data_IF_273706915598
#
_entry.id   IF_273706915598
#
_cell.length_a   1.000
_cell.length_b   1.000
_cell.length_c   1.000
_cell.angle_alpha   90.00
_cell.angle_beta   90.00
_cell.angle_gamma   90.00
#
_symmetry.space_group_name_H-M   'P 1'
#
loop_
_entity.id
_entity.type
_entity.pdbx_description
1 polymer ?
#
# COMPACT_ATOMS: atom_id res chain seq x y z
N UNK A 1 11.60 -6.43 -9.42
CA UNK A 1 13.17 -7.47 -10.43
C UNK A 1 13.35 -6.69 -11.62
N UNK A 2 14.71 -6.97 -11.82
CA UNK A 2 15.16 -6.04 -12.63
C UNK A 2 15.97 -6.91 -14.01
N UNK A 3 15.45 -7.08 -14.93
CA UNK A 3 15.85 -7.45 -16.09
C UNK A 3 16.38 -6.46 -17.08
N UNK A 4 18.50 -7.08 -17.47
CA UNK A 4 18.69 -6.38 -18.23
C UNK A 4 18.63 -6.73 -19.36
N UNK A 5 18.71 -5.77 -20.75
CA UNK A 5 18.84 -5.96 -21.93
C UNK A 5 19.86 -6.63 -22.38
N UNK A 6 20.18 -7.63 -23.09
CA UNK A 6 21.39 -8.29 -23.76
C UNK A 6 22.20 -7.74 -24.61
N UNK A 7 22.03 -6.43 -24.87
CA UNK A 7 22.68 -5.24 -25.76
C UNK A 7 23.95 -4.52 -25.02
N UNK A 8 24.09 -5.60 -23.59
CA UNK A 8 25.43 -5.31 -22.97
C UNK A 8 25.40 -3.77 -22.06
N UNK A 9 25.11 -2.93 -22.66
CA UNK A 9 24.54 -1.61 -22.01
C UNK A 9 23.96 -1.20 -20.85
N UNK A 10 23.67 -2.36 -20.16
CA UNK A 10 23.04 -2.46 -19.24
C UNK A 10 21.77 -1.79 -18.85
N UNK A 11 21.03 -1.14 -19.73
CA UNK A 11 19.64 -0.90 -18.98
C UNK A 11 18.63 -1.59 -18.93
N UNK A 12 18.15 -0.98 -17.92
CA UNK A 12 16.69 -1.79 -17.16
C UNK A 12 15.45 -2.03 -18.09
N UNK A 13 15.05 -3.43 -18.34
CA UNK A 13 13.54 -3.19 -18.72
C UNK A 13 12.77 -3.28 -18.11
N UNK A 14 11.97 -2.02 -18.38
CA UNK A 14 10.64 -1.92 -17.90
C UNK A 14 9.86 -3.87 -17.80
N UNK A 15 8.91 -3.48 -16.40
CA UNK A 15 8.07 -4.61 -16.09
C UNK A 15 6.50 -3.96 -16.91
N UNK A 16 6.10 -4.71 -17.71
CA UNK A 16 4.77 -4.68 -18.53
C UNK A 16 3.50 -5.58 -18.21
N UNK A 17 2.47 -5.16 -18.38
CA UNK A 17 1.14 -5.59 -18.39
C UNK A 17 1.16 -6.74 -16.70
N UNK A 18 1.48 -6.18 -16.05
CA UNK A 18 1.51 -6.67 -14.51
C UNK A 18 0.36 -6.11 -13.64
N UNK A 19 -0.90 -7.44 -13.39
CA UNK A 19 -1.91 -7.36 -12.62
C UNK A 19 -1.40 -7.95 -10.96
N UNK A 20 -1.78 -7.05 -10.18
CA UNK A 20 -1.71 -7.80 -8.73
C UNK A 20 -2.98 -7.36 -8.10
N UNK A 21 -4.18 -8.29 -7.90
CA UNK A 21 -5.33 -8.13 -7.21
C UNK A 21 -5.65 -9.10 -6.21
N UNK A 22 -6.51 -8.76 -5.54
CA UNK A 22 -6.87 -9.93 -4.15
C UNK A 22 -5.81 -10.41 -3.28
N UNK A 23 -4.79 -9.31 -2.67
CA UNK A 23 -3.34 -9.71 -2.60
C UNK A 23 -3.19 -8.66 -1.14
N UNK A 24 -2.84 -9.29 -0.06
CA UNK A 24 -2.50 -8.70 1.25
C UNK A 24 -0.88 -8.56 1.29
N UNK A 25 -0.41 -6.97 1.87
CA UNK A 25 0.84 -6.54 2.47
C UNK A 25 0.78 -5.80 3.19
N UNK A 26 0.49 -6.57 4.13
CA UNK A 26 0.92 -6.16 5.66
C UNK A 26 2.16 -7.02 6.37
N UNK A 27 1.89 -5.60 7.84
CA UNK A 27 3.32 -6.19 8.82
C UNK A 27 4.46 -6.73 8.52
N UNK A 28 5.02 -5.70 7.70
CA UNK A 28 6.50 -5.99 7.16
C UNK A 28 7.26 -5.12 8.23
N UNK A 29 8.14 -6.00 8.52
CA UNK A 29 8.92 -6.21 9.99
C UNK A 29 9.85 -4.97 10.36
N UNK A 30 9.68 -3.73 11.60
CA UNK A 30 10.57 -2.71 11.54
C UNK A 30 11.34 -2.66 12.38
N UNK A 31 12.32 -3.86 11.73
CA UNK A 31 13.80 -4.28 12.32
C UNK A 31 14.96 -3.12 12.06
N UNK A 32 15.00 -2.84 10.98
CA UNK A 32 15.81 -1.66 10.31
C UNK A 32 14.85 0.12 9.87
N UNK A 33 13.80 0.24 10.61
CA UNK A 33 13.15 1.58 10.22
C UNK A 33 12.83 1.17 8.87
N UNK A 34 12.33 0.10 8.14
CA UNK A 34 12.39 -0.43 6.70
C UNK A 34 10.77 -1.01 6.53
N UNK A 35 10.27 -0.71 7.35
CA UNK A 35 9.11 -1.67 7.33
C UNK A 35 8.19 -0.95 6.55
N UNK A 36 8.04 -1.42 4.76
CA UNK A 36 7.76 -0.64 3.73
C UNK A 36 6.80 -1.86 3.52
N UNK A 37 5.47 -1.53 2.79
CA UNK A 37 4.53 -2.44 2.24
C UNK A 37 5.31 -2.82 1.14
N UNK A 38 5.37 -1.82 -0.50
CA UNK A 38 5.60 -2.06 -1.29
C UNK A 38 6.05 -1.16 -2.93
N UNK A 39 7.60 -1.06 -3.49
CA UNK A 39 7.66 -0.86 -4.13
C UNK A 39 6.90 -1.51 -5.84
N UNK A 40 6.12 -0.74 -6.45
CA UNK A 40 5.44 -1.15 -7.39
C UNK A 40 5.45 -0.03 -8.78
N UNK A 41 4.93 -0.28 -10.15
CA UNK A 41 5.25 0.17 -11.23
C UNK A 41 5.15 -0.60 -12.59
N UNK A 42 5.79 0.19 -13.51
CA UNK A 42 5.69 -0.68 -14.53
C UNK A 42 4.65 -0.20 -15.72
N UNK A 43 4.83 -0.26 -16.83
CA UNK A 43 3.49 0.20 -17.67
C UNK A 43 2.58 -1.35 -18.25
N UNK A 44 0.98 -0.02 -18.29
CA UNK A 44 0.21 -1.30 -18.19
C UNK A 44 -0.08 -2.04 -17.20
N UNK A 45 0.45 -1.20 -16.18
CA UNK A 45 0.26 -2.31 -14.55
C UNK A 45 -1.29 -1.82 -14.18
N UNK A 46 -2.10 -2.93 -13.59
CA UNK A 46 -3.20 -2.70 -12.96
C UNK A 46 -2.79 -3.00 -11.41
N UNK A 47 -2.97 -2.52 -10.30
CA UNK A 47 -3.13 -3.02 -8.82
C UNK A 47 -4.70 -2.64 -8.43
N UNK A 48 -5.50 -3.89 -8.31
CA UNK A 48 -6.84 -3.37 -7.64
C UNK A 48 -7.42 -4.47 -6.72
N UNK A 49 -8.46 -3.95 -5.67
CA UNK A 49 -8.60 -4.61 -4.37
C UNK A 49 -7.87 -5.47 -3.57
N UNK A 50 -6.14 -4.57 -3.27
CA UNK A 50 -5.40 -4.93 -2.38
C UNK A 50 -5.82 -4.68 -0.99
N UNK A 51 -5.06 -5.35 0.03
CA UNK A 51 -5.51 -4.87 1.45
C UNK A 51 -3.91 -4.04 1.74
N UNK A 52 -3.77 -3.28 1.57
CA UNK A 52 -1.83 -2.41 2.19
C UNK A 52 -2.43 -2.45 4.34
N UNK A 53 -1.77 -3.14 4.50
CA UNK A 53 -2.11 -3.13 6.39
C UNK A 53 -0.98 -2.72 7.17
N UNK A 54 -0.98 -1.97 7.73
CA UNK A 54 0.29 -1.96 9.34
C UNK A 54 1.46 -1.87 8.65
N UNK A 55 2.08 -1.19 7.96
CA UNK A 55 3.37 -0.72 7.22
C UNK A 55 3.38 0.26 7.71
N UNK A 56 4.71 0.83 7.67
CA UNK A 56 5.03 2.32 8.65
C UNK A 56 5.27 3.23 7.03
N UNK A 57 5.31 2.88 5.91
CA UNK A 57 5.49 3.63 4.46
C UNK A 57 5.47 2.26 3.38
N UNK A 58 4.97 3.29 2.46
CA UNK A 58 5.35 2.90 0.77
C UNK A 58 3.91 1.54 0.73
N UNK A 59 2.99 2.10 1.04
CA UNK A 59 1.54 1.78 0.52
C UNK A 59 0.70 1.94 -0.36
N UNK A 60 1.09 1.82 -1.81
CA UNK A 60 2.30 1.42 -2.00
C UNK A 60 3.24 2.93 -2.40
N UNK A 61 4.89 2.87 -2.87
CA UNK A 61 5.59 3.23 -3.32
C UNK A 61 5.61 3.14 -4.94
N UNK A 62 5.60 4.24 -5.71
CA UNK A 62 5.46 4.24 -7.32
C UNK A 62 6.53 4.08 -7.83
N UNK A 63 7.19 3.32 -9.09
CA UNK A 63 7.97 3.15 -9.50
C UNK A 63 8.10 4.32 -10.76
N UNK A 64 9.46 4.40 -11.26
CA UNK A 64 9.65 5.92 -11.88
C UNK A 64 9.32 5.06 -13.49
N UNK A 65 9.18 6.42 -13.87
CA UNK A 65 8.52 6.31 -15.71
C UNK A 65 7.43 4.94 -15.92
N UNK A 66 6.73 5.01 -15.27
CA UNK A 66 5.28 4.08 -15.98
C UNK A 66 3.99 5.03 -15.14
N UNK A 67 2.74 3.92 -15.97
CA UNK A 67 1.49 4.42 -15.45
C UNK A 67 1.32 3.27 -13.86
N UNK A 68 0.71 3.90 -13.25
CA UNK A 68 0.52 3.54 -11.96
C UNK A 68 -1.47 3.21 -12.08
N UNK A 69 -1.73 2.54 -11.86
CA UNK A 69 -3.26 1.99 -11.69
C UNK A 69 -3.61 1.83 -10.30
N UNK A 70 -4.32 2.45 -9.39
CA UNK A 70 -4.38 1.92 -8.03
C UNK A 70 -5.97 1.78 -7.64
N UNK A 71 -6.77 0.73 -8.10
CA UNK A 71 -8.22 1.26 -8.44
C UNK A 71 -8.82 0.16 -7.00
N UNK A 72 -9.56 0.76 -6.10
CA UNK A 72 -10.80 -0.05 -5.08
C UNK A 72 -9.55 -0.77 -4.10
N UNK A 73 -8.61 -0.29 -3.99
CA UNK A 73 -7.76 -1.08 -2.92
C UNK A 73 -7.69 -0.51 -1.56
N UNK A 74 -7.82 -0.82 -0.44
CA UNK A 74 -7.42 -0.99 1.23
C UNK A 74 -6.45 -0.67 1.82
N UNK A 75 -6.11 0.78 2.46
CA UNK A 75 -4.83 0.95 3.08
C UNK A 75 -5.01 1.26 4.35
N UNK A 76 -4.21 0.80 5.25
CA UNK A 76 -4.61 0.92 6.61
C UNK A 76 -3.24 0.86 7.47
N UNK A 77 -3.50 1.90 8.43
CA UNK A 77 -2.64 1.87 9.67
C UNK A 77 -1.06 2.24 9.07
N UNK A 78 -0.45 3.46 8.50
CA UNK A 78 0.61 3.41 8.01
C UNK A 78 0.76 4.72 9.01
N UNK A 79 2.24 4.86 8.95
CA UNK A 79 2.85 5.96 10.29
C UNK A 79 3.58 7.07 9.24
N UNK A 80 4.18 6.93 8.07
CA UNK A 80 4.66 8.40 7.63
C UNK A 80 4.35 8.16 6.12
N UNK A 81 4.11 7.44 4.93
CA UNK A 81 3.52 7.79 3.83
C UNK A 81 2.41 6.80 3.48
N UNK A 82 1.38 6.65 2.94
CA UNK A 82 -0.06 6.00 2.17
C UNK A 82 1.01 5.65 0.72
N UNK A 83 0.59 6.38 -0.18
CA UNK A 83 1.06 6.41 -1.55
C UNK A 83 1.96 7.44 -1.90
N UNK A 84 3.42 7.22 -2.24
CA UNK A 84 4.15 8.19 -2.71
C UNK A 84 5.23 7.50 -3.84
N UNK A 85 5.99 8.31 -4.46
CA UNK A 85 6.70 7.99 -5.21
C UNK A 85 6.79 8.31 -7.29
N UNK A 86 7.22 7.55 -7.62
CA UNK A 86 7.24 7.62 -8.70
C UNK A 86 8.10 8.94 -9.56
N UNK A 87 7.69 9.75 -10.67
CA UNK A 87 8.94 10.95 -11.02
C UNK A 87 8.00 11.67 -12.29
N UNK A 88 8.81 12.98 -12.53
CA UNK A 88 8.19 13.55 -13.89
C UNK A 88 7.30 12.69 -14.78
N UNK A 89 7.76 11.93 -15.32
CA UNK A 89 7.31 10.56 -16.53
C UNK A 89 6.19 9.88 -16.01
N UNK A 90 6.08 9.48 -14.75
CA UNK A 90 4.92 9.07 -13.95
C UNK A 90 3.31 9.43 -14.51
N UNK A 91 2.20 8.50 -14.36
CA UNK A 91 1.08 8.73 -14.13
C UNK A 91 -0.09 7.87 -13.38
N UNK A 92 -0.56 8.60 -13.22
CA UNK A 92 -1.32 8.16 -11.92
C UNK A 92 -2.31 7.89 -11.81
N UNK A 93 -3.09 6.81 -11.72
CA UNK A 93 -4.83 6.25 -11.66
C UNK A 93 -5.01 6.04 -9.96
N UNK A 94 -5.83 7.27 -9.12
CA UNK A 94 -6.07 6.62 -8.05
C UNK A 94 -7.08 6.75 -7.60
N UNK A 95 -8.13 5.49 -7.67
CA UNK A 95 -9.87 6.05 -8.14
C UNK A 95 -10.22 4.71 -6.70
N UNK A 96 -11.25 5.29 -6.24
CA UNK A 96 -12.06 4.85 -5.52
C UNK A 96 -11.58 3.76 -4.37
N UNK A 97 -10.26 4.13 -3.49
CA UNK A 97 -9.69 3.24 -2.15
C UNK A 97 -9.68 4.11 -1.58
N UNK A 98 -10.03 2.83 -0.55
CA UNK A 98 -10.27 3.27 1.01
C UNK A 98 -9.10 3.67 1.73
N UNK A 99 -9.01 5.02 2.17
CA UNK A 99 -7.64 4.79 3.75
C UNK A 99 -7.83 4.84 4.71
N UNK A 100 -7.36 4.42 5.74
CA UNK A 100 -8.41 4.12 6.94
C UNK A 100 -6.84 4.12 8.11
N UNK A 101 -7.02 5.66 8.35
CA UNK A 101 -5.74 5.26 9.56
C UNK A 101 -6.00 4.86 10.68
N UNK A 102 -5.13 4.83 11.46
CA UNK A 102 -4.81 3.57 12.59
C UNK A 102 -3.90 3.58 13.39
N UNK A 103 -3.54 2.87 14.97
CA UNK A 103 -3.48 3.55 15.44
C UNK A 103 -1.75 3.66 15.79
N UNK A 104 -1.00 3.63 14.54
CA UNK A 104 -0.06 4.24 14.57
C UNK A 104 -0.04 5.39 13.52
N UNK A 105 -0.91 6.03 12.75
CA UNK A 105 -0.98 7.03 12.38
C UNK A 105 -1.44 8.42 12.61
N UNK A 106 -0.56 9.48 12.66
CA UNK A 106 -0.13 10.66 13.07
C UNK A 106 -1.62 10.93 13.28
N UNK A 107 -2.51 11.42 13.68
CA UNK A 107 -4.15 12.30 13.84
C UNK A 107 -3.84 13.52 13.42
N UNK A 108 -2.63 14.06 14.04
CA UNK A 108 -2.76 15.47 14.49
C UNK A 108 -1.90 16.21 12.82
N UNK A 109 -1.30 15.15 11.90
CA UNK A 109 -0.61 15.73 11.10
C UNK A 109 -1.24 15.39 9.34
N UNK A 110 -0.75 16.44 8.66
CA UNK A 110 -1.71 15.93 7.30
C UNK A 110 -1.57 14.71 6.83
N UNK A 111 -0.49 13.54 7.08
CA UNK A 111 0.21 12.73 6.89
C UNK A 111 -1.52 11.53 7.07
N UNK A 112 -2.27 11.83 8.04
CA UNK A 112 -3.51 10.98 8.18
C UNK A 112 -4.39 10.92 7.07
N UNK A 113 -4.21 11.81 6.36
CA UNK A 113 -5.43 12.38 5.31
C UNK A 113 -4.61 12.27 4.09
N UNK A 114 -3.60 11.67 3.50
CA UNK A 114 -2.50 11.73 2.44
C UNK A 114 -3.18 10.86 1.66
N UNK A 115 -3.73 10.76 0.75
CA UNK A 115 -3.78 9.94 -0.50
C UNK A 115 -2.44 9.71 -1.18
N UNK A 116 -1.77 10.82 -1.74
CA UNK A 116 -0.65 10.28 -2.80
C UNK A 116 0.64 11.72 -2.48
N UNK A 117 1.61 11.26 -2.25
CA UNK A 117 2.75 12.18 -2.18
C UNK A 117 3.40 11.95 -3.51
N UNK A 118 2.87 12.49 -4.63
CA UNK A 118 4.12 12.46 -5.98
C UNK A 118 5.28 13.19 -5.79
N UNK A 119 6.51 12.16 -6.25
CA UNK A 119 7.95 12.62 -6.52
C UNK A 119 8.38 13.77 -7.77
N UNK A 120 9.18 14.41 -7.63
CA UNK A 120 9.44 15.55 -8.88
C UNK A 120 10.06 14.57 -9.56
N UNK A 121 10.87 14.80 -11.05
CA UNK A 121 11.64 14.43 -11.92
C UNK A 121 13.25 14.84 -10.96
N UNK A 122 14.29 13.63 -11.25
CA UNK A 122 15.54 13.16 -10.18
C UNK A 122 16.78 14.36 -10.87
N UNK A 123 16.24 14.56 -12.20
CA UNK A 123 17.67 15.00 -12.77
C UNK A 123 17.40 16.78 -12.39
N UNK A 124 18.24 16.87 -11.74
CA UNK A 124 18.85 18.34 -10.86
C UNK A 124 19.08 19.38 -12.27
N UNK A 125 19.76 18.95 -12.73
CA UNK A 125 20.09 19.72 -13.99
C UNK A 125 18.60 20.51 -14.89
N UNK A 126 17.46 19.77 -14.76
CA UNK A 126 16.62 20.45 -15.03
C UNK A 126 15.42 20.70 -14.24
N UNK A 127 14.56 21.68 -14.81
CA UNK A 127 13.50 22.29 -14.03
C UNK A 127 12.47 21.13 -13.48
N UNK A 128 12.48 21.63 -11.95
CA UNK A 128 11.55 20.73 -11.12
C UNK A 128 10.09 20.35 -11.86
N UNK A 129 9.46 19.05 -11.99
CA UNK A 129 8.62 18.95 -12.93
C UNK A 129 7.98 17.48 -12.27
N UNK A 130 6.70 17.14 -12.43
CA UNK A 130 6.32 16.43 -11.58
C UNK A 130 5.23 15.59 -12.47
N UNK A 131 5.29 13.94 -12.42
CA UNK A 131 4.36 13.24 -13.62
C UNK A 131 2.79 14.02 -13.08
N UNK A 132 1.68 13.40 -13.93
CA UNK A 132 -0.13 13.38 -14.13
C UNK A 132 -0.36 12.74 -13.30
N UNK A 133 -1.74 13.02 -12.32
CA UNK A 133 -2.60 12.27 -11.58
C UNK A 133 -4.12 12.84 -11.55
N UNK A 134 -4.83 11.37 -12.06
CA UNK A 134 -6.24 11.59 -11.65
C UNK A 134 -6.26 10.65 -10.53
N UNK A 135 -6.65 11.47 -9.35
CA UNK A 135 -7.32 11.11 -8.19
C UNK A 135 -8.78 11.30 -7.54
N UNK A 136 -9.42 10.53 -7.48
CA UNK A 136 -10.92 10.71 -7.59
C UNK A 136 -11.88 9.26 -6.80
N UNK A 137 -12.62 9.84 -6.24
CA UNK A 137 -13.59 8.67 -5.34
C UNK A 137 -12.39 7.97 -4.24
N UNK A 138 -12.12 8.66 -3.76
CA UNK A 138 -10.64 7.96 -2.25
C UNK A 138 -11.88 8.16 -1.00
N UNK A 139 -11.79 7.61 -0.34
CA UNK A 139 -12.63 7.60 0.59
C UNK A 139 -11.54 7.63 1.96
N UNK A 140 -11.01 8.70 2.54
CA UNK A 140 -10.57 9.33 3.94
C UNK A 140 -11.61 9.18 5.18
N UNK A 141 -11.05 7.68 5.53
CA UNK A 141 -11.83 7.49 7.08
C UNK A 141 -11.58 8.73 7.87
N UNK A 142 -12.89 9.39 8.56
CA UNK A 142 -12.73 10.40 9.46
C UNK A 142 -12.19 11.67 9.20
N UNK A 143 -12.11 11.58 7.57
CA UNK A 143 -11.74 13.30 7.32
C UNK A 143 -12.54 13.32 5.70
N UNK A 144 -14.34 13.79 5.96
CA UNK A 144 -15.23 14.10 5.09
C UNK A 144 -15.07 15.25 3.78
N UNK A 145 -13.53 16.27 4.25
CA UNK A 145 -13.25 17.04 3.65
C UNK A 145 -12.68 16.95 2.39
N UNK A 146 -11.53 15.51 2.65
CA UNK A 146 -10.50 15.00 1.54
C UNK A 146 -11.54 14.08 1.23
N UNK A 147 -12.12 13.23 1.89
CA UNK A 147 -13.38 12.48 0.61
C UNK A 147 -14.41 13.09 -0.19
N UNK A 148 -14.58 14.36 0.18
CA UNK A 148 -15.99 15.08 -0.51
C UNK A 148 -14.76 15.56 -1.66
N UNK A 149 -13.38 16.01 -1.86
CA UNK A 149 -12.66 16.10 -2.91
C UNK A 149 -11.44 15.84 -2.43
N UNK A 150 -10.79 15.09 -3.13
CA UNK A 150 -9.40 14.50 -2.73
C UNK A 150 -8.34 15.14 -3.08
N UNK A 151 -8.55 16.33 -3.91
CA UNK A 151 -7.53 17.48 -4.35
C UNK A 151 -7.26 18.59 -2.74
N UNK A 152 -8.66 18.58 -2.19
CA UNK A 152 -8.57 19.18 -1.38
C UNK A 152 -7.33 18.92 0.09
N UNK A 153 -6.52 18.63 0.20
CA UNK A 153 -5.05 18.25 1.00
C UNK A 153 -5.21 16.45 1.33
N UNK A 154 -5.45 15.84 0.26
CA UNK A 154 -5.43 14.71 -0.08
C UNK A 154 -3.69 14.28 -0.82
N UNK A 155 -4.01 15.31 -1.77
CA UNK A 155 -2.49 14.81 -2.76
C UNK A 155 -1.89 16.22 -2.23
N UNK A 156 -0.17 15.63 -2.14
CA UNK A 156 0.41 16.59 -0.81
C UNK A 156 2.26 16.42 -1.48
N UNK A 157 2.65 17.25 -1.60
CA UNK A 157 3.86 17.51 -2.04
C UNK A 157 4.96 17.75 -0.85
N UNK A 158 6.27 17.40 -0.74
CA UNK A 158 7.25 18.13 0.05
C UNK A 158 7.64 19.46 0.93
N UNK A 159 7.40 19.54 1.68
CA UNK A 159 6.99 20.65 2.56
C UNK A 159 7.52 21.83 2.13
N UNK A 160 8.89 21.48 1.38
CA UNK A 160 9.75 23.13 0.35
C UNK A 160 8.87 23.32 -0.48
N UNK A 161 7.84 22.52 -1.10
CA UNK A 161 7.72 23.13 -2.87
C UNK A 161 6.51 23.54 -2.45
N UNK A 162 6.00 24.45 -3.51
CA UNK A 162 4.61 25.14 -4.17
C UNK A 162 3.84 24.52 -4.23
N UNK A 163 2.83 24.20 -3.46
CA UNK A 163 1.63 23.49 -3.62
C UNK A 163 1.07 23.86 -4.68
N UNK A 164 0.39 25.61 -4.89
CA UNK A 164 -0.08 26.49 -5.14
C UNK A 164 0.29 26.55 -6.89
N UNK A 165 1.72 26.14 -6.95
CA UNK A 165 2.47 26.17 -8.06
C UNK A 165 2.19 24.88 -9.19
N UNK A 166 2.28 23.40 -7.79
CA UNK A 166 2.60 22.24 -9.06
C UNK A 166 1.41 21.41 -8.92
N UNK A 167 0.33 21.83 -8.07
CA UNK A 167 -0.98 20.99 -7.98
C UNK A 167 -1.80 20.97 -9.10
N UNK A 168 -1.47 22.25 -9.14
CA UNK A 168 -2.62 22.50 -10.86
C UNK A 168 -1.94 21.74 -11.64
N UNK A 169 -0.86 21.29 -12.18
CA UNK A 169 0.07 21.30 -12.93
C UNK A 169 -0.02 19.49 -13.00
N UNK A 170 -0.06 19.13 -12.07
CA UNK A 170 -0.29 17.67 -11.78
C UNK A 170 -1.72 17.04 -11.52
N UNK A 171 -2.34 17.75 -11.42
CA UNK A 171 -3.52 17.16 -11.40
C UNK A 171 -4.04 17.16 -12.74
N UNK A 172 -4.90 16.53 -13.11
CA UNK A 172 -5.47 15.84 -14.59
C UNK A 172 -7.73 15.66 -13.74
N UNK A 173 -8.36 16.25 -15.13
CA UNK A 173 -9.57 15.35 -15.07
C UNK A 173 -10.25 14.31 -15.40
N UNK A 174 -9.74 13.90 -16.27
CA UNK A 174 -9.95 12.24 -16.90
C UNK A 174 -8.90 11.18 -16.38
N UNK A 175 -9.27 9.78 -16.22
CA UNK A 175 -8.39 9.40 -15.83
C UNK A 175 -7.69 8.73 -16.93
N UNK A 176 -6.39 8.46 -17.15
CA UNK A 176 -6.01 7.70 -18.27
C UNK A 176 -6.02 6.28 -18.31
N UNK A 177 -5.90 5.94 -19.81
CA UNK A 177 -5.74 4.95 -19.85
C UNK A 177 -5.65 3.85 -19.68
N UNK A 178 -5.98 2.71 -19.00
CA UNK A 178 -5.85 1.40 -17.71
C UNK A 178 -6.45 0.09 -18.81
N UNK A 179 -5.95 -1.11 -18.46
CA UNK A 179 -6.30 -2.23 -18.49
C UNK A 179 -8.01 -2.00 -18.31
N UNK A 180 -8.82 -3.17 -18.72
CA UNK A 180 -10.32 -3.00 -18.35
C UNK A 180 -9.95 -3.67 -16.50
N UNK A 181 -11.05 -2.71 -15.87
CA UNK A 181 -11.26 -3.42 -14.36
C UNK A 181 -12.61 -2.96 -14.15
N UNK A 182 -13.16 -3.82 -13.40
CA UNK A 182 -14.70 -2.68 -12.80
C UNK A 182 -14.46 -2.64 -11.70
N UNK A 183 -14.84 -1.39 -11.75
CA UNK A 183 -14.44 -0.25 -10.40
C UNK A 183 -15.58 0.22 -9.98
N UNK A 184 -15.62 -0.45 -8.85
CA UNK A 184 -16.77 -0.37 -7.62
C UNK A 184 -17.22 0.81 -6.74
N UNK A 185 -17.69 1.07 -6.05
CA UNK A 185 -18.01 2.46 -5.32
C UNK A 185 -17.33 2.08 -4.16
N UNK A 186 -16.71 2.93 -3.43
CA UNK A 186 -15.13 2.75 -2.64
C UNK A 186 -15.69 2.12 -1.25
N UNK A 187 -16.88 2.30 -0.98
CA UNK A 187 -17.47 1.30 0.48
C UNK A 187 -17.90 0.10 0.18
N UNK A 188 -18.63 -0.52 -1.29
CA UNK A 188 -18.26 -1.51 -1.54
C UNK A 188 -16.91 -2.02 -1.64
N UNK A 189 -15.95 -1.56 -2.15
CA UNK A 189 -15.07 -1.78 -2.25
C UNK A 189 -14.27 -2.55 -1.05
N UNK A 190 -14.61 -1.89 -0.46
CA UNK A 190 -13.89 -2.28 1.23
C UNK A 190 -14.67 -2.90 1.90
N UNK A 191 -15.88 -3.47 2.13
CA UNK A 191 -15.92 -4.17 2.41
C UNK A 191 -15.56 -5.56 1.48
N UNK A 192 -15.76 -5.53 -0.03
CA UNK A 192 -15.39 -6.63 -0.66
C UNK A 192 -13.73 -7.18 -0.36
N UNK A 193 -12.84 -6.44 -0.26
CA UNK A 193 -11.42 -6.53 0.14
C UNK A 193 -11.64 -7.39 1.66
N UNK A 194 -12.36 -7.09 2.65
CA UNK A 194 -11.99 -7.39 3.81
C UNK A 194 -12.54 -9.03 3.56
N UNK A 195 -13.21 -9.44 2.64
CA UNK A 195 -14.03 -10.31 2.62
C UNK A 195 -13.23 -11.37 1.65
N UNK A 196 -12.58 -11.04 0.80
CA UNK A 196 -12.09 -11.40 -0.33
C UNK A 196 -10.37 -11.37 -0.31
N UNK A 197 -9.62 -10.84 0.05
CA UNK A 197 -8.47 -10.53 -0.07
C UNK A 197 -7.13 -11.82 0.58
N UNK A 198 -6.35 -12.52 0.19
CA UNK A 198 -5.58 -12.98 0.70
C UNK A 198 -5.59 -14.36 0.55
N UNK A 199 -5.15 -15.42 0.67
CA UNK A 199 -5.70 -16.66 0.91
C UNK A 199 -6.61 -16.94 1.45
N UNK A 200 -7.72 -16.95 0.94
CA UNK A 200 -9.70 -17.53 1.23
C UNK A 200 -9.96 -18.88 1.47
N UNK A 201 -9.31 -19.34 0.81
CA UNK A 201 -9.94 -20.82 0.14
C UNK A 201 -8.67 -22.16 0.67
N UNK A 202 -9.05 -23.39 0.99
CA UNK A 202 -10.56 -23.63 1.74
C UNK A 202 -11.01 -23.20 3.04
N UNK A 203 -9.84 -22.49 3.53
CA UNK A 203 -10.23 -21.17 4.68
C UNK A 203 -9.68 -20.05 4.78
N UNK A 204 -9.45 -18.90 5.34
CA UNK A 204 -8.53 -18.03 5.45
C UNK A 204 -7.67 -18.23 6.45
N UNK A 205 -6.71 -18.35 7.07
CA UNK A 205 -5.31 -18.62 7.73
C UNK A 205 -5.91 -17.92 9.24
N UNK A 206 -5.29 -18.34 10.48
CA UNK A 206 -5.33 -17.39 11.60
C UNK A 206 -5.12 -16.16 11.67
N UNK A 207 -3.50 -15.75 10.96
CA UNK A 207 -2.68 -14.74 10.27
C UNK A 207 -3.75 -13.75 9.81
N UNK A 208 -4.08 -13.67 8.49
CA UNK A 208 -4.59 -13.46 7.67
C UNK A 208 -6.26 -12.52 8.42
N UNK A 209 -6.88 -13.62 9.13
CA UNK A 209 -8.22 -13.83 9.90
C UNK A 209 -7.65 -12.13 10.98
N UNK A 210 -6.44 -12.51 11.61
CA UNK A 210 -6.26 -11.50 12.44
C UNK A 210 -5.94 -10.30 11.76
N UNK A 211 -5.36 -9.69 10.84
CA UNK A 211 -4.89 -8.75 10.01
C UNK A 211 -6.44 -8.28 9.81
N UNK A 212 -7.11 -8.82 8.61
CA UNK A 212 -8.67 -8.17 8.55
C UNK A 212 -9.27 -7.95 10.13
N UNK A 213 -9.09 -8.43 10.90
CA UNK A 213 -10.10 -8.32 12.19
C UNK A 213 -9.42 -6.91 12.68
N UNK A 214 -8.14 -6.69 12.24
CA UNK A 214 -7.44 -5.23 13.29
C UNK A 214 -7.84 -3.96 12.15
N UNK A 215 -7.57 -4.33 10.95
CA UNK A 215 -8.62 -3.24 10.08
C UNK A 215 -10.02 -3.38 10.26
N UNK A 216 -10.67 -4.13 10.89
CA UNK A 216 -11.99 -3.56 10.69
C UNK A 216 -12.66 -2.89 12.17
N UNK A 217 -11.55 -3.39 13.52
CA UNK A 217 -11.55 -3.01 14.34
C UNK A 217 -11.32 -1.80 14.98
N UNK A 218 -10.11 -1.26 13.86
CA UNK A 218 -9.11 -0.11 13.97
C UNK A 218 -8.73 -0.59 15.40
N UNK A 219 -8.28 -1.19 15.62
CA UNK A 219 -7.63 -1.70 16.61
C UNK A 219 -6.43 -2.86 16.73
N UNK A 220 -4.86 -2.59 16.95
CA UNK A 220 -4.01 -3.21 16.81
C UNK A 220 -4.37 -4.46 17.86
N UNK A 221 -4.30 -5.85 16.80
CA UNK A 221 -4.08 -6.97 18.09
C UNK A 221 -2.61 -8.08 17.62
N UNK A 222 -2.39 -7.99 19.22
CA UNK A 222 -0.82 -8.34 19.65
C UNK A 222 -0.89 -9.81 20.88
N UNK A 223 0.49 -10.16 21.03
CA UNK A 223 0.13 -11.33 21.73
C UNK A 223 0.43 -10.78 23.29
N UNK A 224 -0.40 -11.34 24.32
CA UNK A 224 -0.17 -10.57 26.07
C UNK A 224 1.10 -10.83 26.33
N UNK A 225 1.80 -11.43 26.16
CA UNK A 225 3.62 -12.04 26.45
C UNK A 225 4.37 -11.40 24.84
N UNK A 226 3.97 -10.31 23.85
CA UNK A 226 4.78 -10.12 23.21
C UNK A 226 6.00 -9.06 23.64
N UNK A 227 7.35 -9.45 23.09
CA UNK A 227 8.51 -9.51 23.65
C UNK A 227 8.53 -7.87 22.90
N UNK A 228 9.36 -6.87 23.71
CA UNK A 228 9.91 -5.52 23.25
C UNK A 228 10.84 -5.57 22.06
N UNK A 229 11.48 -5.03 21.23
CA UNK A 229 12.59 -5.05 20.20
C UNK A 229 13.15 -4.21 20.31
N UNK A 230 14.72 -4.18 20.48
CA UNK A 230 15.67 -3.02 20.22
C UNK A 230 16.90 -3.84 19.43
N UNK A 231 16.44 -2.98 18.22
CA UNK A 231 17.48 -3.46 17.08
C UNK A 231 19.09 -2.97 17.86
N UNK A 232 19.95 -4.02 17.79
CA UNK A 232 21.38 -3.54 17.94
C UNK A 232 22.17 -2.80 17.03
N UNK A 233 21.66 -3.13 15.68
CA UNK A 233 21.93 -2.89 14.18
C UNK A 233 21.94 -0.76 13.95
N UNK A 234 20.48 -0.65 14.61
CA UNK A 234 19.52 1.09 14.11
C UNK A 234 18.89 1.48 15.29
N UNK A 235 19.33 2.62 15.20
CA UNK A 235 17.86 3.59 16.31
C UNK A 235 16.96 3.86 15.64
N UNK A 236 15.83 2.95 16.30
CA UNK A 236 14.59 2.99 15.68
C UNK A 236 14.15 3.88 15.86
N UNK A 237 13.35 4.64 15.09
CA UNK A 237 12.30 5.95 15.09
C UNK A 237 10.96 5.26 15.69
N UNK A 238 10.39 4.28 16.12
CA UNK A 238 9.12 3.86 16.54
C UNK A 238 9.85 3.01 18.02
N UNK A 239 9.25 3.50 18.88
CA UNK A 239 9.58 3.25 20.30
C UNK A 239 9.31 1.28 20.02
N UNK A 240 9.93 0.84 21.08
CA UNK A 240 9.99 -0.56 21.46
C UNK A 240 8.54 -1.57 21.41
N UNK A 241 7.55 -0.83 21.98
CA UNK A 241 7.03 -1.14 21.68
C UNK A 241 5.65 -0.95 20.59
N UNK A 242 5.86 -0.52 19.66
CA UNK A 242 5.19 -0.03 18.72
C UNK A 242 4.45 -1.10 17.71
N UNK A 243 4.61 -2.56 18.43
CA UNK A 243 4.02 -3.59 18.06
C UNK A 243 2.16 -3.52 18.63
N UNK A 244 2.27 -2.47 19.78
CA UNK A 244 1.03 -1.92 20.58
C UNK A 244 0.22 -1.16 19.63
N UNK A 245 0.47 -0.69 18.65
CA UNK A 245 0.08 0.40 17.72
C UNK A 245 0.18 -0.47 16.05
N UNK A 246 0.14 -1.59 16.43
CA UNK A 246 0.09 -2.64 14.92
C UNK A 246 1.31 -2.68 13.84
N UNK A 247 2.73 -1.71 15.23
CA UNK A 247 3.61 -2.35 13.65
C UNK A 247 4.68 -2.87 14.56
N UNK A 248 5.36 -4.38 13.52
CA UNK A 248 5.93 -5.29 14.62
C UNK A 248 7.33 -5.17 13.91
N UNK A 249 7.99 -5.83 15.17
CA UNK A 249 9.11 -6.32 14.42
C UNK A 249 10.14 -7.65 14.75
N UNK A 250 9.32 -8.64 14.82
CA UNK A 250 8.62 -10.03 15.38
C UNK A 250 7.64 -10.34 15.21
N UNK A 251 7.64 -11.80 14.75
CA UNK A 251 6.52 -12.26 14.43
C UNK A 251 5.55 -12.70 15.78
N UNK A 252 6.59 -12.54 17.07
CA UNK A 252 6.21 -13.37 18.21
C UNK A 252 5.35 -11.92 18.70
N UNK A 253 5.30 -11.10 18.14
CA UNK A 253 4.34 -10.00 19.04
C UNK A 253 2.64 -10.14 18.50
N UNK A 254 2.69 -11.26 17.73
CA UNK A 254 1.61 -11.08 17.01
C UNK A 254 1.17 -12.62 17.00
N UNK A 255 1.73 -13.53 17.60
CA UNK A 255 1.25 -14.93 18.07
C UNK A 255 2.15 -16.11 17.50
N UNK A 256 3.29 -15.26 16.95
CA UNK A 256 3.52 -16.38 15.87
C UNK A 256 3.51 -17.23 14.89
N UNK A 257 4.09 -18.01 14.04
CA UNK A 257 3.55 -18.59 12.95
C UNK A 257 2.48 -19.76 13.56
N UNK A 258 1.12 -19.40 12.55
CA UNK A 258 0.46 -20.38 12.71
C UNK A 258 0.70 -22.22 12.98
N UNK A 259 0.14 -22.82 13.84
CA UNK A 259 -0.04 -24.11 14.22
C UNK A 259 -0.85 -24.88 13.16
N UNK A 260 -0.46 -25.36 11.67
CA UNK A 260 -1.69 -26.26 11.13
C UNK A 260 -1.71 -27.22 11.39
N UNK A 261 -2.33 -27.96 12.67
CA UNK A 261 -3.13 -29.02 12.95
C UNK A 261 -4.45 -29.40 12.25
N UNK A 262 -3.50 -30.98 11.51
CA UNK A 262 -5.05 -31.13 10.51
C UNK A 262 -4.28 -32.23 9.44
N UNK A 263 -5.47 -33.26 9.46
CA UNK A 263 -4.71 -34.43 7.96
C UNK A 263 -4.71 -33.68 7.01
N UNK A 264 -3.82 -33.80 6.34
CA UNK A 264 -3.60 -32.99 4.50
C UNK A 264 -4.45 -33.28 4.06
N UNK A 265 -4.87 -31.86 3.12
CA UNK A 265 -6.23 -32.55 2.22
C UNK A 265 -6.25 -33.37 0.99
N UNK A 266 -7.13 -34.25 0.69
CA UNK A 266 -6.74 -35.13 0.04
C UNK A 266 -6.37 -34.79 -1.53
N UNK A 267 -5.68 -34.92 -2.18
CA UNK A 267 -5.03 -33.98 -3.41
C UNK A 267 -4.84 -35.37 -4.34
N UNK A 268 -5.98 -36.38 -4.98
CA UNK A 268 -5.57 -36.83 -5.67
C UNK A 268 -5.10 -36.74 -7.16
N UNK A 269 -4.86 -36.07 -7.44
CA UNK A 269 -4.29 -35.53 -9.24
C UNK A 269 -3.06 -34.93 -8.78
N UNK A 270 -2.71 -34.67 -7.75
CA UNK A 270 -1.00 -34.15 -7.26
C UNK A 270 -1.10 -32.71 -8.05
N UNK A 271 -2.00 -32.16 -8.01
CA UNK A 271 -2.07 -30.54 -8.94
C UNK A 271 -1.65 -29.34 -7.63
N UNK A 272 -1.87 -29.94 -6.43
CA UNK A 272 -1.52 -29.16 -5.11
C UNK A 272 -2.45 -28.61 -4.45
N UNK A 273 -3.73 -28.61 -5.20
CA UNK A 273 -5.21 -28.61 -4.54
C UNK A 273 -6.18 -29.25 -3.98
N UNK A 274 -6.66 -29.12 -2.60
CA UNK A 274 -8.04 -30.13 -2.34
C UNK A 274 -8.76 -30.53 -3.26
N UNK A 275 -8.90 -31.60 -3.40
CA UNK A 275 -9.74 -32.43 -4.17
C UNK A 275 -11.17 -31.76 -3.65
N UNK A 276 -12.17 -31.60 -4.53
CA UNK A 276 -13.69 -30.89 -4.48
C UNK A 276 -14.63 -31.77 -3.48
#
# INVERSE_FOLDING_TARGET
VYNRDETGHGLKLPTVNITIQNSMFSEALDTYNHAFGATIGGHNSMFCRNLFASNISRNSSVGMDGDFNFVNNVVFNWWNRSVDGGDNKSFYNIINNYFKPGPITPLDKPISYRILKPEAGRDKSKPMSFGKAYVNGNIIHGNAKVTKDNWNGGVQLASEVDEGKFLPQIRVDKAFKMSPVTIMDTQKAYNFVLDNVGATLPKRDAVDARVIKTVQTGKAIYAKDAPEFISPYVKRRLPADSYKQGIITDIRQVGGLPEYKGEAYLDSDGDGMPDA
#
